data_IF_451181099973
#
_entry.id   IF_451181099973
#
_cell.length_a   1.000
_cell.length_b   1.000
_cell.length_c   1.000
_cell.angle_alpha   90.00
_cell.angle_beta   90.00
_cell.angle_gamma   90.00
#
_symmetry.space_group_name_H-M   'P 1'
#
loop_
_entity.id
_entity.type
_entity.pdbx_description
1 polymer ?
#
# COMPACT_ATOMS: atom_id res chain seq x y z
N UNK A 1 0.20 -23.17 -13.48
CA UNK A 1 -0.68 -23.14 -14.60
C UNK A 1 -1.87 -21.60 -14.04
N UNK A 2 -2.38 -22.14 -12.98
CA UNK A 2 -3.54 -21.90 -12.42
C UNK A 2 -3.27 -20.55 -11.33
N UNK A 3 -1.83 -20.74 -10.80
CA UNK A 3 -1.37 -19.43 -9.78
C UNK A 3 -1.23 -18.24 -10.90
N UNK A 4 -0.36 -18.86 -12.12
CA UNK A 4 0.18 -17.57 -13.34
C UNK A 4 -1.20 -16.63 -13.83
N UNK A 5 -2.89 -17.84 -13.99
CA UNK A 5 -3.78 -17.26 -14.26
C UNK A 5 -4.61 -15.85 -12.93
N UNK A 6 -4.52 -16.44 -11.63
CA UNK A 6 -4.98 -15.40 -10.65
C UNK A 6 -4.14 -14.51 -10.74
N UNK A 7 -2.78 -14.67 -10.62
CA UNK A 7 -1.45 -13.47 -10.67
C UNK A 7 -2.26 -12.23 -12.04
N UNK A 8 -2.39 -13.12 -13.01
CA UNK A 8 -2.96 -11.70 -13.86
C UNK A 8 -4.37 -11.46 -13.62
N UNK A 9 -4.91 -12.01 -13.47
CA UNK A 9 -6.54 -11.24 -12.62
C UNK A 9 -6.00 -10.68 -11.75
N UNK A 10 -5.41 -10.51 -10.55
CA UNK A 10 -5.37 -9.77 -9.62
C UNK A 10 -4.78 -8.78 -10.12
N UNK A 11 -3.35 -8.70 -11.36
CA UNK A 11 -3.03 -7.57 -12.29
C UNK A 11 -4.06 -6.32 -12.33
N UNK A 12 -5.03 -7.33 -13.41
CA UNK A 12 -5.99 -6.25 -13.88
C UNK A 12 -6.96 -5.80 -12.91
N UNK A 13 -7.42 -6.10 -11.95
CA UNK A 13 -8.48 -5.89 -11.13
C UNK A 13 -7.09 -4.56 -10.14
N UNK A 14 -6.06 -4.49 -10.57
CA UNK A 14 -5.47 -3.27 -9.75
C UNK A 14 -5.12 -2.43 -10.82
N UNK A 15 -5.32 -2.59 -12.05
CA UNK A 15 -5.51 -1.54 -13.12
C UNK A 15 -6.82 -0.98 -13.39
N UNK A 16 -8.24 -1.92 -13.08
CA UNK A 16 -9.25 -1.33 -13.03
C UNK A 16 -9.29 -0.29 -12.17
N UNK A 17 -8.97 -0.72 -11.02
CA UNK A 17 -8.88 -0.34 -10.22
C UNK A 17 -8.24 1.45 -10.32
N UNK A 18 -7.83 1.66 -10.27
CA UNK A 18 -6.98 2.76 -11.16
C UNK A 18 -6.20 3.61 -10.27
N UNK A 19 -5.27 2.90 -9.05
CA UNK A 19 -4.56 3.61 -8.36
C UNK A 19 -3.33 3.70 -8.80
N UNK A 20 -2.25 4.16 -9.09
CA UNK A 20 -1.15 4.24 -9.62
C UNK A 20 0.12 3.72 -8.38
N UNK A 21 -0.30 4.04 -7.36
CA UNK A 21 0.80 3.54 -5.85
C UNK A 21 0.46 2.17 -6.05
N UNK A 22 -0.54 1.82 -6.31
CA UNK A 22 -1.07 0.46 -6.03
C UNK A 22 0.01 -0.66 -7.25
N UNK A 23 -0.28 -0.13 -8.29
CA UNK A 23 0.37 -0.64 -9.75
C UNK A 23 1.93 -0.70 -9.23
N UNK A 24 2.62 0.99 -8.69
CA UNK A 24 3.91 0.81 -8.77
C UNK A 24 4.40 -0.24 -7.05
N UNK A 25 3.62 -0.46 -6.24
CA UNK A 25 3.96 -0.92 -5.33
C UNK A 25 3.89 -2.26 -5.77
N UNK A 26 3.10 -3.04 -6.55
CA UNK A 26 2.82 -4.29 -7.31
C UNK A 26 4.14 -4.64 -8.31
N UNK A 27 4.49 -3.47 -8.91
CA UNK A 27 5.58 -3.57 -9.86
C UNK A 27 7.21 -3.91 -9.18
N UNK A 28 7.04 -2.58 -7.76
CA UNK A 28 8.23 -3.42 -7.24
C UNK A 28 8.20 -4.69 -6.50
N UNK A 29 6.77 -4.94 -5.64
CA UNK A 29 7.20 -6.31 -5.13
C UNK A 29 7.04 -7.49 -6.24
N UNK A 30 7.18 -7.58 -7.91
CA UNK A 30 7.39 -8.31 -8.54
C UNK A 30 8.64 -8.41 -9.36
N UNK A 31 9.02 -6.89 -9.30
CA UNK A 31 10.94 -6.89 -8.96
C UNK A 31 11.77 -7.44 -7.94
N UNK A 32 10.97 -7.64 -6.95
CA UNK A 32 11.55 -8.28 -5.48
C UNK A 32 11.73 -9.56 -5.81
N UNK A 33 10.82 -9.97 -5.79
CA UNK A 33 10.22 -12.06 -6.19
C UNK A 33 11.30 -12.13 -7.18
N UNK A 34 11.66 -11.18 -8.55
CA UNK A 34 12.44 -12.06 -9.42
C UNK A 34 13.88 -12.11 -9.10
N UNK A 35 14.56 -10.62 -8.93
CA UNK A 35 15.55 -10.29 -8.30
C UNK A 35 16.18 -11.15 -7.48
N UNK A 36 15.50 -11.60 -6.52
CA UNK A 36 15.85 -12.82 -5.19
C UNK A 36 16.03 -14.32 -5.73
N UNK A 37 14.79 -14.10 -7.09
CA UNK A 37 14.78 -15.64 -7.89
C UNK A 37 15.84 -16.36 -8.38
N UNK A 38 16.73 -15.13 -9.39
CA UNK A 38 17.59 -16.01 -9.90
C UNK A 38 19.29 -14.96 -9.49
N UNK A 39 20.50 -15.33 -9.24
CA UNK A 39 21.36 -14.88 -9.16
C UNK A 39 22.34 -14.23 -10.77
N UNK A 40 21.54 -14.73 -11.51
CA UNK A 40 21.60 -14.30 -12.95
C UNK A 40 20.37 -13.84 -13.15
N UNK A 41 20.27 -12.39 -13.33
CA UNK A 41 18.76 -11.26 -13.93
C UNK A 41 18.63 -11.83 -15.24
N UNK A 42 20.07 -11.77 -16.17
CA UNK A 42 20.27 -11.81 -17.63
C UNK A 42 20.32 -13.46 -18.49
N UNK A 43 19.49 -14.05 -17.01
CA UNK A 43 19.47 -15.54 -17.80
C UNK A 43 18.91 -15.78 -18.44
N UNK A 44 18.18 -15.88 -20.17
CA UNK A 44 17.36 -16.36 -20.88
C UNK A 44 15.95 -16.51 -20.43
N UNK A 45 15.89 -17.97 -19.12
CA UNK A 45 15.00 -17.84 -18.72
C UNK A 45 13.93 -16.71 -17.94
N UNK A 46 14.74 -15.75 -17.41
CA UNK A 46 14.41 -14.55 -16.98
C UNK A 46 13.92 -13.65 -17.94
N UNK A 47 14.49 -13.60 -19.11
CA UNK A 47 14.42 -12.56 -19.63
C UNK A 47 12.91 -13.10 -20.29
N UNK A 48 12.79 -14.80 -20.91
CA UNK A 48 11.36 -14.91 -21.39
C UNK A 48 10.30 -14.75 -20.36
N UNK A 49 10.45 -15.23 -18.68
CA UNK A 49 9.40 -14.61 -18.00
C UNK A 49 9.01 -13.04 -17.92
N UNK A 50 9.87 -11.78 -17.72
CA UNK A 50 9.89 -10.92 -18.03
C UNK A 50 9.16 -10.14 -19.31
N UNK A 51 9.52 -10.76 -20.66
CA UNK A 51 8.59 -10.94 -21.60
C UNK A 51 7.23 -11.30 -21.35
N UNK A 52 7.16 -12.74 -21.04
CA UNK A 52 5.81 -12.75 -20.64
C UNK A 52 4.84 -12.00 -19.70
N UNK A 53 5.47 -11.09 -19.01
CA UNK A 53 4.94 -10.54 -17.91
C UNK A 53 4.51 -9.15 -19.05
N UNK A 54 5.71 -8.75 -19.41
CA UNK A 54 5.11 -7.72 -20.09
C UNK A 54 4.26 -7.60 -21.58
N UNK A 55 3.97 -9.06 -22.06
CA UNK A 55 3.01 -9.50 -23.27
C UNK A 55 1.53 -9.85 -22.32
N UNK A 56 1.81 -10.14 -20.63
CA UNK A 56 0.30 -10.03 -20.28
C UNK A 56 -0.11 -8.70 -20.25
N UNK A 57 0.83 -7.63 -19.62
CA UNK A 57 0.58 -6.04 -19.43
C UNK A 57 -0.30 -5.85 -20.66
N UNK A 58 0.58 -6.55 -22.14
CA UNK A 58 0.22 -5.43 -23.43
C UNK A 58 -1.24 -6.11 -23.88
N UNK A 59 -2.08 -7.21 -23.67
CA UNK A 59 -3.14 -7.87 -23.60
C UNK A 59 -3.82 -7.24 -22.78
N UNK A 60 -3.64 -6.78 -21.33
CA UNK A 60 -4.27 -6.20 -20.72
C UNK A 60 -4.73 -4.89 -20.78
N UNK A 61 -4.21 -4.29 -21.96
CA UNK A 61 -4.59 -3.09 -22.00
C UNK A 61 -5.40 -2.95 -23.69
N UNK A 62 -5.82 -3.93 -23.88
CA UNK A 62 -6.76 -4.57 -25.20
C UNK A 62 -8.10 -4.36 -24.41
N UNK A 63 -8.55 -4.50 -22.99
CA UNK A 63 -9.47 -4.35 -22.75
C UNK A 63 -9.83 -3.49 -22.12
N UNK A 64 -11.11 -2.79 -22.87
CA UNK A 64 -11.68 -1.53 -23.13
C UNK A 64 -11.98 -0.46 -21.72
N UNK A 65 -12.18 -1.63 -20.09
CA UNK A 65 -12.09 -1.06 -18.99
C UNK A 65 -10.96 -0.42 -18.42
N UNK A 66 -10.00 -1.17 -18.44
CA UNK A 66 -8.69 -0.95 -18.66
C UNK A 66 -8.23 0.04 -19.38
N UNK A 67 -8.67 0.62 -20.79
CA UNK A 67 -8.78 1.67 -21.21
C UNK A 67 -8.69 2.54 -21.00
N UNK A 68 -10.07 2.22 -20.43
CA UNK A 68 -11.02 3.60 -19.46
C UNK A 68 -10.68 4.10 -18.25
N UNK A 69 -9.98 3.08 -17.41
CA UNK A 69 -9.26 3.55 -16.30
C UNK A 69 -7.82 3.98 -16.50
N UNK A 70 -7.39 3.87 -17.45
CA UNK A 70 -5.64 4.39 -17.70
C UNK A 70 -6.21 5.97 -17.62
N UNK A 71 -7.07 6.37 -19.16
CA UNK A 71 -7.36 7.42 -19.26
C UNK A 71 -7.75 8.23 -18.18
N UNK A 72 -8.66 7.75 -17.07
CA UNK A 72 -8.89 8.71 -16.28
C UNK A 72 -7.84 8.80 -15.39
N UNK A 73 -6.69 8.13 -15.12
CA UNK A 73 -5.84 8.16 -14.30
C UNK A 73 -4.44 9.28 -15.10
N UNK A 74 -5.02 9.02 -16.28
CA UNK A 74 -4.03 10.36 -17.33
C UNK A 74 -4.60 11.78 -16.83
N UNK A 75 -6.00 11.72 -16.79
CA UNK A 75 -6.72 12.75 -16.81
C UNK A 75 -6.29 13.46 -15.34
N UNK A 76 -6.85 12.93 -14.30
CA UNK A 76 -6.40 13.25 -13.27
C UNK A 76 -4.99 13.49 -12.59
N UNK A 77 -4.14 13.07 -13.26
CA UNK A 77 -2.76 13.59 -13.42
C UNK A 77 -2.55 15.48 -13.95
N UNK A 78 -3.08 15.30 -15.39
CA UNK A 78 -2.99 16.58 -15.79
C UNK A 78 -4.24 17.90 -14.94
N UNK A 79 -5.13 17.24 -14.22
CA UNK A 79 -5.98 18.37 -13.60
C UNK A 79 -4.53 18.32 -12.12
N UNK A 80 -4.50 17.23 -11.49
CA UNK A 80 -3.09 17.21 -10.71
C UNK A 80 -2.27 18.57 -10.56
N UNK A 81 -1.49 18.05 -11.80
CA UNK A 81 -0.41 18.98 -12.26
C UNK A 81 -0.64 20.37 -12.60
N UNK A 82 -1.96 20.59 -13.38
CA UNK A 82 -2.25 21.70 -13.41
C UNK A 82 -2.76 23.01 -11.47
N UNK A 83 -2.99 21.68 -10.77
CA UNK A 83 -3.65 22.45 -9.39
C UNK A 83 -2.32 22.67 -8.06
N UNK A 84 -1.11 21.58 -8.76
CA UNK A 84 0.27 21.74 -7.95
C UNK A 84 0.80 23.02 -7.21
N UNK A 85 0.54 23.73 -8.05
CA UNK A 85 1.11 25.10 -7.95
C UNK A 85 -0.04 26.24 -6.93
N UNK A 86 -1.08 25.94 -7.13
CA UNK A 86 -1.99 26.44 -6.41
C UNK A 86 -2.06 26.10 -4.67
N UNK A 87 -2.47 26.72 -3.83
CA UNK A 87 -2.15 26.92 -2.14
C UNK A 87 -3.54 25.80 -1.91
N UNK A 88 -4.37 26.23 -2.68
CA UNK A 88 -5.68 25.13 -2.86
C UNK A 88 -5.81 23.90 -3.03
N UNK A 89 -4.45 23.03 -2.95
CA UNK A 89 -4.59 21.96 -3.77
C UNK A 89 -5.12 21.24 -2.11
N UNK A 90 -5.50 20.19 -2.51
CA UNK A 90 -6.74 19.46 -1.37
C UNK A 90 -5.60 18.71 -0.33
N UNK A 91 -4.24 18.12 -1.33
CA UNK A 91 -3.05 17.73 -0.27
C UNK A 91 -2.34 18.59 0.48
N UNK A 92 -2.15 19.77 -0.33
CA UNK A 92 -1.22 20.72 0.53
C UNK A 92 -1.84 21.42 2.04
N UNK A 93 -3.43 21.41 1.72
CA UNK A 93 -4.21 21.59 2.94
C UNK A 93 -4.59 20.53 3.72
N UNK A 94 -4.42 19.67 3.37
CA UNK A 94 -4.51 18.12 3.97
C UNK A 94 -2.97 17.93 5.14
N UNK A 95 -1.69 18.08 4.39
CA UNK A 95 -0.52 18.54 5.00
C UNK A 95 -0.30 19.25 6.02
N UNK A 96 -0.67 20.18 5.73
CA UNK A 96 -0.47 21.65 7.15
C UNK A 96 -1.11 21.10 7.83
N UNK A 97 -2.03 21.06 7.91
CA UNK A 97 -3.67 20.34 8.98
C UNK A 97 -2.87 19.48 9.77
N UNK A 98 -2.18 18.23 9.29
CA UNK A 98 -1.94 16.94 9.60
C UNK A 98 -0.48 17.35 10.25
N UNK A 99 0.44 18.48 9.77
CA UNK A 99 1.50 18.79 10.39
C UNK A 99 1.58 20.04 11.47
N UNK A 100 0.61 20.89 11.22
CA UNK A 100 0.20 21.90 12.37
C UNK A 100 -0.91 22.38 13.47
N UNK A 101 -1.89 21.51 12.85
CA UNK A 101 -3.04 21.77 13.81
C UNK A 101 -3.80 20.12 14.44
N UNK A 102 -3.37 19.07 13.83
CA UNK A 102 -4.16 18.08 13.65
C UNK A 102 -3.77 17.72 15.61
N UNK A 103 -2.81 17.39 15.81
CA UNK A 103 -2.48 17.21 17.33
C UNK A 103 -2.55 18.11 18.32
N UNK A 104 -3.65 18.07 19.24
CA UNK A 104 -4.38 19.90 19.86
C UNK A 104 -3.43 20.02 21.20
N UNK A 105 -2.51 18.47 21.55
CA UNK A 105 -1.59 18.07 23.08
C UNK A 105 -1.05 17.16 22.71
N UNK A 106 0.37 16.75 23.73
CA UNK A 106 1.28 15.61 23.62
C UNK A 106 0.39 14.83 23.96
N UNK A 107 -0.89 14.41 24.54
CA UNK A 107 -1.23 13.01 24.97
C UNK A 107 -1.66 12.43 23.36
N UNK A 108 -2.94 13.72 23.01
CA UNK A 108 -2.76 13.46 21.40
C UNK A 108 -2.11 12.37 20.52
N UNK A 109 -0.96 13.43 20.50
CA UNK A 109 0.62 12.22 19.85
C UNK A 109 0.39 11.45 20.19
N UNK A 110 1.00 10.93 21.09
CA UNK A 110 1.38 9.47 21.98
C UNK A 110 -0.10 9.16 21.88
N UNK A 111 -1.27 8.74 22.32
CA UNK A 111 -2.31 8.15 22.17
C UNK A 111 -3.18 8.08 21.07
N UNK A 112 -3.62 9.24 20.27
CA UNK A 112 -4.18 9.60 19.19
C UNK A 112 -5.25 10.05 19.57
N UNK A 113 -6.81 10.08 18.84
CA UNK A 113 -7.82 10.85 19.40
C UNK A 113 -8.92 9.58 19.44
N UNK A 114 -8.39 8.44 18.73
CA UNK A 114 -9.51 7.04 18.84
C UNK A 114 -10.23 6.85 17.76
N UNK A 115 -11.51 6.30 17.71
CA UNK A 115 -11.92 5.98 16.89
C UNK A 115 -13.32 7.15 17.01
N UNK A 116 -13.60 7.31 15.47
CA UNK A 116 -14.60 8.65 15.64
C UNK A 116 -16.00 8.26 16.26
N UNK A 117 -16.76 8.71 16.86
CA UNK A 117 -18.12 7.94 17.63
C UNK A 117 -18.86 9.54 17.24
N UNK A 118 -19.90 9.18 17.80
CA UNK A 118 -20.82 9.77 17.85
C UNK A 118 -21.14 10.85 19.27
N UNK A 119 -19.67 11.22 19.34
CA UNK A 119 -19.11 12.23 19.66
C UNK A 119 -19.34 13.64 19.45
N UNK A 120 -19.23 15.14 19.55
CA UNK A 120 -19.12 16.28 18.86
C UNK A 120 -17.54 16.39 17.65
N UNK A 121 -16.62 15.34 18.72
CA UNK A 121 -15.11 15.36 17.58
C UNK A 121 -15.69 14.54 16.25
N UNK A 122 -16.46 12.95 17.15
CA UNK A 122 -16.37 12.03 16.21
C UNK A 122 -16.63 12.72 15.05
N UNK A 123 -17.78 13.82 15.24
CA UNK A 123 -18.58 14.07 13.87
C UNK A 123 -18.00 15.14 13.13
N UNK A 124 -17.28 16.18 14.07
CA UNK A 124 -16.52 16.45 13.36
C UNK A 124 -15.36 16.14 12.39
N UNK A 125 -14.64 15.14 12.56
CA UNK A 125 -13.66 14.44 11.67
C UNK A 125 -14.31 13.62 10.56
N UNK A 126 -15.91 13.32 10.92
CA UNK A 126 -16.89 12.35 9.78
C UNK A 126 -17.45 12.90 8.99
N UNK A 127 -17.80 14.44 9.37
CA UNK A 127 -18.65 15.22 8.39
C UNK A 127 -17.82 16.49 8.38
N UNK A 128 -17.44 17.57 9.25
CA UNK A 128 -16.77 18.69 8.88
C UNK A 128 -15.76 18.72 8.13
N UNK A 129 -14.53 17.97 8.98
CA UNK A 129 -13.21 17.51 8.00
C UNK A 129 -13.53 17.46 6.59
N UNK A 130 -13.97 16.41 6.48
CA UNK A 130 -14.04 15.62 5.22
C UNK A 130 -14.92 16.45 3.83
N UNK A 131 -15.64 17.35 4.62
CA UNK A 131 -16.65 18.55 3.31
C UNK A 131 -15.39 19.76 3.24
N UNK A 132 -14.17 19.92 4.14
CA UNK A 132 -13.45 20.95 3.37
C UNK A 132 -12.22 20.23 2.80
N UNK A 133 -12.40 19.24 2.55
CA UNK A 133 -11.40 18.33 1.55
C UNK A 133 -10.67 17.71 2.66
N UNK A 134 -10.31 17.53 4.09
CA UNK A 134 -9.52 16.84 4.83
C UNK A 134 -9.98 15.55 5.31
N UNK A 135 -9.77 14.52 4.86
CA UNK A 135 -9.73 13.20 5.17
C UNK A 135 -8.56 11.91 5.44
N UNK A 136 -8.79 11.80 6.57
CA UNK A 136 -7.23 11.13 7.03
C UNK A 136 -7.55 9.87 6.84
N UNK A 137 -8.58 9.26 6.28
CA UNK A 137 -8.28 7.66 5.35
C UNK A 137 -7.08 7.94 4.27
N UNK A 138 -7.00 9.68 3.60
CA UNK A 138 -6.23 9.49 2.19
C UNK A 138 -4.64 9.41 2.40
N UNK A 139 -4.18 9.59 3.72
CA UNK A 139 -2.88 9.83 4.57
C UNK A 139 -2.45 8.38 4.89
N UNK A 140 -3.02 7.02 4.44
CA UNK A 140 -2.52 6.08 4.81
C UNK A 140 -1.96 5.65 6.44
N UNK A 141 -0.68 5.42 6.58
CA UNK A 141 -0.40 5.25 7.68
C UNK A 141 -0.26 6.49 8.65
N UNK A 142 0.03 7.37 7.90
CA UNK A 142 0.00 9.07 8.78
C UNK A 142 -1.69 9.62 9.41
N UNK A 143 -2.72 8.87 8.45
CA UNK A 143 -3.89 9.11 9.26
C UNK A 143 -4.27 8.42 10.32
N UNK A 144 -3.56 6.83 9.98
CA UNK A 144 -3.82 5.74 11.54
C UNK A 144 -3.00 6.73 12.72
N UNK A 145 -2.13 7.72 12.45
CA UNK A 145 -1.44 8.56 13.36
C UNK A 145 -2.50 9.04 14.53
N UNK A 146 -4.08 9.27 14.13
CA UNK A 146 -4.58 10.16 14.23
C UNK A 146 -5.46 9.06 15.54
N UNK A 147 -5.99 7.98 14.74
CA UNK A 147 -6.42 6.65 15.92
C UNK A 147 -6.16 6.47 17.20
N UNK A 148 -4.69 6.27 16.76
CA UNK A 148 -3.54 5.99 17.76
C UNK A 148 -2.46 6.34 18.23
N UNK A 149 -2.19 7.54 17.54
CA UNK A 149 -0.98 8.41 17.86
C UNK A 149 0.09 7.72 17.10
N UNK A 150 0.90 8.87 16.93
CA UNK A 150 2.62 8.34 16.31
C UNK A 150 3.17 7.21 16.67
N UNK A 151 3.27 7.01 18.25
CA UNK A 151 3.87 5.56 18.21
C UNK A 151 2.96 4.30 17.36
N UNK A 152 1.62 4.26 17.37
CA UNK A 152 1.17 3.15 16.65
C UNK A 152 2.06 2.82 15.24
N UNK A 153 1.41 4.10 14.36
CA UNK A 153 2.50 4.61 13.30
C UNK A 153 3.76 3.26 12.95
N UNK A 154 4.91 4.00 13.79
CA UNK A 154 6.24 3.55 14.34
C UNK A 154 6.18 2.39 14.37
N UNK A 155 5.09 1.49 15.19
CA UNK A 155 5.08 -0.12 15.23
C UNK A 155 4.87 -0.96 14.24
N UNK A 156 3.61 0.14 13.56
CA UNK A 156 3.13 -0.80 12.26
C UNK A 156 4.13 -0.54 11.25
N UNK A 157 5.36 -0.14 11.15
CA UNK A 157 6.11 0.34 10.19
C UNK A 157 7.37 -0.58 10.66
N UNK A 158 7.40 -0.83 11.81
CA UNK A 158 8.60 -1.55 12.53
C UNK A 158 8.34 -3.25 12.13
N UNK A 159 6.83 -3.26 12.03
CA UNK A 159 6.49 -4.53 12.47
C UNK A 159 6.85 -5.09 10.70
N UNK A 160 6.26 -4.64 9.73
CA UNK A 160 6.51 -4.68 8.41
C UNK A 160 7.73 -4.70 7.89
N UNK A 161 8.90 -3.81 8.53
CA UNK A 161 10.23 -3.87 8.36
C UNK A 161 10.50 -5.28 8.52
N UNK A 162 10.44 -5.22 9.74
CA UNK A 162 11.09 -6.97 10.47
C UNK A 162 10.36 -8.38 9.69
N UNK A 163 9.05 -7.87 9.59
CA UNK A 163 8.42 -9.03 8.46
C UNK A 163 9.12 -9.06 6.83
N UNK A 164 9.84 -8.05 6.55
CA UNK A 164 10.35 -8.12 5.40
C UNK A 164 12.06 -8.92 5.33
N UNK A 165 12.51 -8.27 6.80
CA UNK A 165 13.69 -8.96 6.85
C UNK A 165 13.78 -10.12 7.01
N UNK A 166 13.12 -10.79 8.28
CA UNK A 166 13.03 -12.13 8.49
C UNK A 166 12.74 -12.98 7.39
N UNK A 167 12.00 -12.73 6.27
CA UNK A 167 11.46 -13.54 5.11
C UNK A 167 12.31 -12.81 4.12
N UNK A 168 13.28 -12.39 3.53
CA UNK A 168 13.93 -11.56 2.42
C UNK A 168 14.87 -12.99 1.99
N UNK A 169 15.12 -13.82 2.94
CA UNK A 169 16.63 -14.72 2.40
C UNK A 169 15.55 -16.15 2.34
N UNK A 170 14.29 -16.85 2.75
CA UNK A 170 13.69 -18.08 2.49
C UNK A 170 13.18 -18.08 1.12
N UNK A 171 13.41 -18.76 0.29
CA UNK A 171 13.22 -19.19 -0.69
C UNK A 171 11.77 -19.64 -1.29
N UNK A 172 11.33 -20.35 -0.35
CA UNK A 172 9.95 -20.66 -0.32
C UNK A 172 9.02 -19.78 0.22
N UNK A 173 9.43 -18.37 1.01
CA UNK A 173 8.60 -17.87 1.63
C UNK A 173 8.69 -15.78 1.38
N UNK A 174 9.35 -16.20 0.24
CA UNK A 174 9.65 -14.71 -0.66
C UNK A 174 8.23 -13.94 -0.95
N UNK A 175 7.36 -14.30 -1.42
CA UNK A 175 6.00 -14.04 -1.36
C UNK A 175 4.87 -13.12 0.00
N UNK A 176 5.89 -13.64 1.09
CA UNK A 176 5.48 -12.66 2.40
C UNK A 176 6.24 -11.44 2.35
N UNK A 177 7.76 -11.50 2.17
CA UNK A 177 8.10 -10.32 2.16
C UNK A 177 7.85 -9.21 0.85
N UNK A 178 7.34 -9.25 -0.37
CA UNK A 178 6.94 -8.99 -1.56
C UNK A 178 5.60 -8.50 -1.27
N UNK A 179 4.84 -9.33 -0.48
CA UNK A 179 3.53 -8.71 -0.02
C UNK A 179 3.59 -7.48 1.08
N UNK A 180 4.24 -7.89 2.13
CA UNK A 180 4.96 -6.65 3.15
C UNK A 180 5.40 -5.13 2.30
N UNK A 181 6.20 -5.34 1.57
CA UNK A 181 7.01 -4.02 0.71
C UNK A 181 5.71 -3.80 0.01
N UNK A 182 4.88 -4.36 -1.10
CA UNK A 182 3.89 -4.05 -1.46
C UNK A 182 3.04 -2.95 -0.21
N UNK A 183 2.52 -3.50 0.86
CA UNK A 183 1.94 -2.86 1.97
C UNK A 183 2.64 -1.71 2.65
N UNK A 184 4.16 -1.52 2.67
CA UNK A 184 4.87 -0.18 2.75
C UNK A 184 4.41 0.73 1.96
N UNK A 185 4.61 0.28 0.81
CA UNK A 185 4.77 1.09 -0.68
C UNK A 185 3.05 2.13 -0.84
N UNK A 186 2.22 1.12 -0.69
CA UNK A 186 0.84 2.00 -0.26
C UNK A 186 0.19 2.35 1.00
N UNK A 187 1.37 2.21 1.47
CA UNK A 187 0.76 2.38 3.10
C UNK A 187 1.19 4.47 3.26
N UNK A 188 1.43 4.47 2.28
CA UNK A 188 1.91 5.91 2.59
C UNK A 188 0.83 6.47 1.97
N UNK A 189 0.17 6.26 1.04
CA UNK A 189 -1.59 6.88 0.63
C UNK A 189 -2.57 6.77 0.63
N UNK A 190 -2.79 5.29 1.26
CA UNK A 190 -3.98 4.56 0.93
C UNK A 190 -4.12 3.62 2.35
N UNK A 191 -5.53 3.33 2.90
CA UNK A 191 -5.72 2.74 4.46
C UNK A 191 -5.98 1.61 4.30
N UNK A 192 -5.34 0.75 3.16
CA UNK A 192 -5.54 -0.49 3.58
C UNK A 192 -4.36 -1.19 4.34
N UNK A 193 -3.92 -0.91 5.29
CA UNK A 193 -3.12 -1.81 6.05
C UNK A 193 -3.96 -1.62 7.23
N UNK A 194 -4.62 -0.60 7.43
CA UNK A 194 -5.29 -1.04 8.80
C UNK A 194 -7.01 -1.48 8.55
N UNK A 195 -7.23 -1.43 6.83
CA UNK A 195 -8.73 -1.69 6.66
C UNK A 195 -8.72 -3.28 7.23
N UNK A 196 -10.38 -3.60 7.76
CA UNK A 196 -10.73 -4.68 7.96
C UNK A 196 -9.86 -6.42 7.76
N UNK A 197 -10.22 -6.15 5.90
CA UNK A 197 -9.52 -7.48 5.25
C UNK A 197 -7.92 -7.48 5.34
N UNK A 198 -7.59 -6.51 4.95
CA UNK A 198 -6.09 -6.38 4.62
C UNK A 198 -5.57 -7.06 6.38
N UNK A 199 -6.22 -6.47 7.63
CA UNK A 199 -5.70 -6.94 9.09
C UNK A 199 -5.83 -8.37 8.83
N UNK A 200 -6.65 -9.13 8.84
CA UNK A 200 -7.17 -10.39 8.67
C UNK A 200 -6.15 -11.26 8.04
N UNK A 201 -5.37 -10.79 6.67
CA UNK A 201 -4.33 -11.46 6.10
C UNK A 201 -3.19 -11.08 6.41
N UNK A 202 -3.21 -9.72 7.14
CA UNK A 202 -1.74 -9.86 7.59
C UNK A 202 -1.57 -10.34 9.27
N UNK A 203 -2.87 -10.56 10.15
CA UNK A 203 -2.45 -12.02 10.92
C UNK A 203 -2.00 -12.97 10.50
N UNK A 204 -3.17 -13.45 9.58
CA UNK A 204 -2.64 -15.12 8.83
C UNK A 204 -1.36 -15.44 8.52
N UNK A 205 -0.38 -13.98 7.85
CA UNK A 205 0.78 -13.91 7.35
C UNK A 205 1.53 -14.03 8.46
N UNK A 206 1.22 -13.09 9.63
CA UNK A 206 2.03 -12.73 10.86
C UNK A 206 2.44 -14.32 11.41
N UNK A 207 1.23 -15.45 11.50
CA UNK A 207 0.76 -16.57 11.96
C UNK A 207 2.24 -17.55 11.53
N UNK A 208 2.03 -17.36 10.21
CA UNK A 208 2.55 -18.18 8.99
C UNK A 208 4.50 -17.63 9.24
N UNK A 209 4.65 -16.57 9.61
CA UNK A 209 6.11 -15.80 9.57
C UNK A 209 6.55 -16.55 11.17
N UNK A 210 5.60 -16.86 12.33
CA UNK A 210 6.03 -16.71 13.27
C UNK A 210 5.84 -18.78 13.71
N UNK A 211 5.56 -19.11 13.13
CA UNK A 211 5.73 -20.67 12.75
C UNK A 211 6.82 -20.89 12.25
N UNK A 212 7.17 -20.23 10.80
CA UNK A 212 8.23 -20.71 9.98
C UNK A 212 9.12 -20.70 10.99
N UNK A 213 9.30 -19.09 11.47
CA UNK A 213 10.55 -19.32 12.56
C UNK A 213 11.10 -20.10 13.81
N UNK A 214 9.59 -20.68 14.01
CA UNK A 214 10.18 -21.72 15.13
C UNK A 214 9.85 -22.98 14.81
N UNK A 215 9.95 -23.33 13.51
CA UNK A 215 11.08 -24.41 12.67
C UNK A 215 12.20 -24.55 12.02
N UNK A 216 12.52 -23.46 12.23
CA UNK A 216 13.91 -23.04 11.68
C UNK A 216 13.59 -22.99 10.18
N UNK A 217 12.35 -22.85 9.45
CA UNK A 217 12.46 -22.98 8.15
C UNK A 217 12.78 -21.97 7.17
N UNK A 218 12.82 -20.46 7.80
CA UNK A 218 13.36 -19.37 7.59
C UNK A 218 14.83 -19.15 7.06
N UNK A 219 15.57 -20.16 7.76
CA UNK A 219 17.26 -19.88 7.44
C UNK A 219 17.66 -20.99 6.33
N UNK A 220 16.63 -21.37 5.77
CA UNK A 220 16.92 -22.66 4.51
C UNK A 220 16.39 -21.74 3.14
#
# INVERSE_FOLDING_TARGET
KLYAILSFVCFVCILIRGFRIMLLAAIVSLIWILYKYNKTIFSIKNILKIAGVLLMFSFSLLIPVVQESIGNMVLRQTVENNTLDNQDYARTIQLAYYFGEHFKNTIEFFLGSGLPGNSPYGLYISEELPAIGINWVDWGLLGLSWLGGVPLVICMLLYMIKCIWLTRYSRKNRYISAWFIYLLIISVTHPEVYQFGSMLVQGMVLYLVLRLKKTGLLDN
#
